data_IF_348760563727
#
_entry.id   IF_348760563727
#
_cell.length_a   1.000
_cell.length_b   1.000
_cell.length_c   1.000
_cell.angle_alpha   90.00
_cell.angle_beta   90.00
_cell.angle_gamma   90.00
#
_symmetry.space_group_name_H-M   'P 1'
#
loop_
_entity.id
_entity.type
_entity.pdbx_description
1 polymer ?
#
# COMPACT_ATOMS: atom_id res chain seq x y z
N UNK A 1 1.53 14.67 0.44
CA UNK A 1 0.09 15.00 -0.92
C UNK A 1 -0.43 15.94 0.67
N UNK A 2 -1.09 17.02 0.34
CA UNK A 2 -2.35 17.76 1.28
C UNK A 2 -3.22 17.00 1.65
N UNK A 3 -3.98 17.21 2.25
CA UNK A 3 -5.52 16.93 2.52
C UNK A 3 -6.40 18.06 1.34
N UNK A 4 -6.20 18.61 1.05
CA UNK A 4 -7.42 19.77 0.02
C UNK A 4 -6.58 19.26 -1.70
N UNK A 5 -5.70 18.85 -1.65
CA UNK A 5 -4.77 18.20 -2.98
C UNK A 5 -6.09 16.90 -2.98
N UNK A 6 -5.74 16.28 -1.90
CA UNK A 6 -6.26 14.98 -2.14
C UNK A 6 -7.70 14.61 -2.13
N UNK A 7 -8.40 15.59 -1.65
CA UNK A 7 -9.95 16.00 -1.75
C UNK A 7 -10.28 15.97 -3.13
N UNK A 8 -9.21 17.25 -3.81
CA UNK A 8 -9.31 17.70 -5.22
C UNK A 8 -9.19 16.14 -6.16
N UNK A 9 -8.20 15.46 -5.86
CA UNK A 9 -8.19 14.12 -6.67
C UNK A 9 -9.03 12.59 -6.45
N UNK A 10 -9.97 13.25 -5.64
CA UNK A 10 -11.05 12.01 -4.99
C UNK A 10 -12.08 12.69 -5.09
N UNK A 11 -11.96 13.89 -5.91
CA UNK A 11 -13.58 14.23 -6.07
C UNK A 11 -14.49 14.56 -4.79
N UNK A 12 -13.80 14.87 -3.97
CA UNK A 12 -14.31 15.46 -2.62
C UNK A 12 -14.84 17.03 -2.52
N UNK A 13 -16.12 17.01 -2.08
CA UNK A 13 -16.75 18.74 -2.09
C UNK A 13 -15.42 19.43 -1.45
N UNK A 14 -15.17 18.59 -0.24
CA UNK A 14 -14.02 19.48 0.95
C UNK A 14 -13.15 18.35 1.38
N UNK A 15 -11.90 18.85 1.52
CA UNK A 15 -10.72 18.49 3.05
C UNK A 15 -11.36 18.05 3.96
N UNK A 16 -12.95 18.45 4.65
CA UNK A 16 -13.41 17.97 6.01
C UNK A 16 -13.54 16.36 5.41
N UNK A 17 -13.79 15.69 4.89
CA UNK A 17 -14.29 14.27 4.70
C UNK A 17 -12.62 13.40 4.33
N UNK A 18 -11.89 14.10 4.17
CA UNK A 18 -10.50 13.49 4.11
C UNK A 18 -10.06 13.56 6.10
N UNK A 19 -9.91 14.62 6.36
CA UNK A 19 -9.80 14.66 7.17
C UNK A 19 -10.14 13.77 8.80
N UNK A 20 -12.18 13.95 8.74
CA UNK A 20 -12.29 12.95 9.36
C UNK A 20 -12.29 11.34 9.50
N UNK A 21 -11.65 10.89 8.22
CA UNK A 21 -11.74 10.11 7.54
C UNK A 21 -10.10 9.29 7.99
N UNK A 22 -8.93 10.18 7.59
CA UNK A 22 -7.11 10.04 8.34
C UNK A 22 -7.72 9.88 10.39
N UNK A 23 -8.73 10.66 11.12
CA UNK A 23 -8.84 10.76 12.27
C UNK A 23 -9.66 9.52 12.78
N UNK A 24 -10.82 8.43 11.50
CA UNK A 24 -11.03 7.43 12.15
C UNK A 24 -12.66 8.06 12.19
N UNK A 25 -12.66 9.48 12.33
CA UNK A 25 -14.28 9.86 13.02
C UNK A 25 -15.23 9.79 11.86
N UNK A 26 -14.73 9.09 10.83
CA UNK A 26 -16.01 8.40 9.63
C UNK A 26 -14.96 7.55 8.66
N UNK A 27 -16.16 6.20 8.56
CA UNK A 27 -14.98 5.15 7.42
C UNK A 27 -15.45 5.71 6.13
N UNK A 28 -14.68 5.39 5.01
CA UNK A 28 -14.92 5.67 3.53
C UNK A 28 -15.47 4.19 2.90
N UNK A 29 -15.80 4.13 1.65
CA UNK A 29 -16.66 3.57 0.92
C UNK A 29 -15.47 2.98 0.46
N UNK A 30 -15.77 1.35 -0.25
CA UNK A 30 -14.53 0.14 -1.00
C UNK A 30 -14.18 1.16 -2.04
N UNK A 31 -15.22 1.63 -2.97
CA UNK A 31 -14.37 2.63 -4.26
C UNK A 31 -13.77 3.66 -3.34
N UNK A 32 -13.97 4.03 -2.50
CA UNK A 32 -13.18 5.14 -2.00
C UNK A 32 -11.54 4.77 -1.82
N UNK A 33 -11.83 3.66 -1.12
CA UNK A 33 -10.57 2.97 -0.54
C UNK A 33 -9.96 2.55 -1.98
N UNK A 34 -10.78 2.21 -2.92
CA UNK A 34 -9.65 1.37 -4.07
C UNK A 34 -9.14 3.09 -4.87
N UNK A 35 -9.41 3.83 -4.64
CA UNK A 35 -9.02 5.16 -5.33
C UNK A 35 -7.89 5.37 -4.56
N UNK A 36 -8.40 5.62 -3.18
CA UNK A 36 -7.35 5.91 -2.16
C UNK A 36 -5.78 4.99 -2.62
N UNK A 37 -6.15 4.16 -2.59
CA UNK A 37 -4.82 2.75 -2.95
C UNK A 37 -4.19 3.54 -4.54
N UNK A 38 -5.02 3.65 -5.44
CA UNK A 38 -4.41 4.20 -6.78
C UNK A 38 -3.32 5.35 -6.92
N UNK A 39 -4.61 6.44 -5.80
CA UNK A 39 -3.75 7.87 -5.75
C UNK A 39 -2.01 8.01 -4.99
N UNK A 40 -2.19 6.92 -3.78
CA UNK A 40 -1.46 6.92 -3.01
C UNK A 40 -0.08 5.86 -3.53
N UNK A 41 -0.33 4.75 -4.45
CA UNK A 41 0.21 4.18 -4.71
C UNK A 41 0.68 3.13 -3.41
N UNK A 42 -0.28 2.32 -3.23
CA UNK A 42 -0.31 1.53 -2.29
C UNK A 42 -1.12 0.87 -2.31
N UNK A 43 -1.60 -0.68 -1.58
CA UNK A 43 -1.92 -1.77 -1.66
C UNK A 43 -2.96 -1.29 -0.55
N UNK A 44 -4.20 -1.57 -0.39
CA UNK A 44 -5.30 -1.67 0.05
C UNK A 44 -5.57 -2.30 1.47
N UNK A 45 -4.53 -3.16 1.78
CA UNK A 45 -4.18 -4.15 2.94
C UNK A 45 -2.92 -2.80 3.85
N UNK A 46 -2.65 -2.35 3.29
CA UNK A 46 -1.54 -1.09 3.53
C UNK A 46 -2.65 -0.02 4.26
N UNK A 47 -3.30 0.51 3.86
CA UNK A 47 -4.45 1.30 4.39
C UNK A 47 -5.26 0.72 5.42
N UNK A 48 -5.78 -0.35 5.21
CA UNK A 48 -6.52 -1.04 5.97
C UNK A 48 -5.65 -1.51 7.06
N UNK A 49 -4.49 -2.00 7.29
CA UNK A 49 -3.51 -2.61 8.18
C UNK A 49 -2.68 -1.60 9.08
N UNK A 50 -2.33 -0.83 8.08
CA UNK A 50 -1.23 -0.13 8.93
C UNK A 50 0.36 -0.31 8.79
N UNK A 51 0.60 -1.44 8.19
CA UNK A 51 1.97 -2.05 7.86
C UNK A 51 1.65 -2.44 6.38
N UNK A 52 3.11 -2.61 5.77
CA UNK A 52 3.05 -3.61 4.60
C UNK A 52 2.98 -5.44 5.07
N UNK A 53 2.11 -6.09 4.19
CA UNK A 53 2.19 -7.54 4.62
C UNK A 53 3.57 -7.79 4.70
N UNK A 54 3.68 -8.65 5.47
CA UNK A 54 5.16 -9.44 6.03
C UNK A 54 5.22 -9.91 4.03
N UNK A 55 6.64 -9.63 3.62
CA UNK A 55 7.27 -9.89 2.63
C UNK A 55 8.07 -11.02 2.74
N UNK A 56 8.08 -11.78 3.96
CA UNK A 56 9.56 -13.10 4.46
C UNK A 56 9.20 -14.33 3.39
N UNK A 57 8.35 -14.38 3.27
CA UNK A 57 7.70 -15.99 2.29
C UNK A 57 9.06 -15.66 1.43
N UNK A 58 8.30 -14.30 0.41
CA UNK A 58 8.95 -13.79 -0.90
C UNK A 58 10.74 -13.82 -0.68
N UNK A 59 10.80 -13.42 0.58
CA UNK A 59 12.44 -13.26 1.07
C UNK A 59 13.34 -14.17 0.91
N UNK A 60 12.19 -15.23 1.58
CA UNK A 60 12.93 -16.75 2.00
C UNK A 60 13.31 -17.69 0.53
N UNK A 61 11.95 -16.94 -0.16
CA UNK A 61 12.19 -17.80 -2.11
C UNK A 61 13.25 -16.93 -2.47
N UNK A 62 13.32 -15.81 -2.51
CA UNK A 62 14.38 -15.22 -3.02
C UNK A 62 16.04 -15.76 -2.43
N UNK A 63 16.02 -15.60 -1.48
CA UNK A 63 17.29 -16.35 -0.66
C UNK A 63 17.96 -17.91 -1.35
N UNK A 64 16.45 -18.28 -1.10
CA UNK A 64 16.65 -20.08 -1.81
C UNK A 64 17.39 -19.89 -3.49
N UNK A 65 16.54 -18.94 -3.84
CA UNK A 65 16.93 -19.01 -5.51
C UNK A 65 18.45 -18.87 -5.78
N UNK A 66 18.57 -17.29 -4.83
CA UNK A 66 20.14 -17.38 -4.90
C UNK A 66 21.13 -18.04 -4.37
N UNK A 67 21.10 -19.09 -3.55
CA UNK A 67 21.51 -19.85 -2.90
C UNK A 67 22.03 -21.16 -4.05
N UNK A 68 20.55 -21.37 -4.74
CA UNK A 68 21.04 -22.77 -5.81
C UNK A 68 21.04 -22.11 -7.11
N UNK A 69 21.02 -20.70 -7.55
CA UNK A 69 22.30 -20.37 -8.64
C UNK A 69 23.61 -20.04 -8.08
N UNK A 70 23.76 -19.41 -6.94
CA UNK A 70 25.15 -19.62 -6.68
C UNK A 70 25.89 -20.94 -6.69
N UNK A 71 25.16 -22.10 -5.85
CA UNK A 71 26.08 -23.67 -6.14
C UNK A 71 25.98 -23.83 -7.83
N UNK A 72 25.19 -23.67 -8.43
CA UNK A 72 25.67 -23.89 -9.88
C UNK A 72 26.74 -23.13 -10.67
N UNK A 73 27.09 -21.75 -9.90
CA UNK A 73 27.85 -21.15 -10.30
C UNK A 73 29.20 -21.30 -9.95
N UNK A 74 29.16 -22.15 -9.20
CA UNK A 74 30.50 -22.93 -8.16
C UNK A 74 31.11 -24.02 -8.95
N UNK A 75 30.11 -24.65 -9.90
CA UNK A 75 29.86 -26.18 -10.65
C UNK A 75 30.95 -26.00 -11.92
N UNK A 76 30.75 -24.50 -12.21
CA UNK A 76 31.47 -23.55 -13.74
C UNK A 76 32.83 -23.69 -13.01
#
# INVERSE_FOLDING_TARGET
MTQEKLAVRLGLASKQHVSRMENGERSCSIDLLIELSCILHVSTDYLLMGSEPSKEEVKNDLLSIISDLSTIAKKI
#
